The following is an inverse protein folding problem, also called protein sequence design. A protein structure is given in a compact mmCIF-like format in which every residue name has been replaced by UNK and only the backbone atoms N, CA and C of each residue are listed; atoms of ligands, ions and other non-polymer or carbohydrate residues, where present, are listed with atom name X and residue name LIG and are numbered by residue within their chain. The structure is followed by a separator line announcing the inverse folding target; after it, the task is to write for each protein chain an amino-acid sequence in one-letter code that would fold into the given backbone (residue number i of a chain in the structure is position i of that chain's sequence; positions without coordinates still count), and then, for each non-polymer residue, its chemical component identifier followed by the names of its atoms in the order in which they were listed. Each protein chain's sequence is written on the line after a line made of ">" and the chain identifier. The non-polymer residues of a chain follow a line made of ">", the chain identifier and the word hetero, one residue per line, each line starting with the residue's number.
data_IF_345401177994
#
_entry.id   IF_345401177994
#
_cell.length_a   1.000
_cell.length_b   1.000
_cell.length_c   1.000
_cell.angle_alpha   90.00
_cell.angle_beta   90.00
_cell.angle_gamma   90.00
#
_symmetry.space_group_name_H-M   'P 1'
#
loop_
_entity.id
_entity.type
_entity.pdbx_description
1 polymer ?
#
# COMPACT_ATOMS: atom_id res chain seq x y z
N UNK A 1 22.86 -18.47 23.25
CA UNK A 1 21.68 -17.33 22.40
C UNK A 1 23.59 -16.45 22.25
N UNK A 2 23.79 -16.68 20.34
CA UNK A 2 24.73 -16.07 19.60
C UNK A 2 24.13 -14.27 19.39
N UNK A 3 24.37 -13.30 19.73
CA UNK A 3 24.04 -12.32 19.53
C UNK A 3 24.49 -12.13 17.69
N UNK A 4 23.45 -12.17 17.20
CA UNK A 4 23.52 -11.98 15.58
C UNK A 4 24.55 -10.56 15.45
N UNK A 5 26.28 -10.74 15.06
CA UNK A 5 26.51 -9.28 14.95
C UNK A 5 25.92 -8.38 13.45
N UNK A 6 24.99 -7.78 13.63
CA UNK A 6 24.91 -6.59 13.00
C UNK A 6 26.22 -6.33 12.15
N UNK A 7 26.36 -6.35 10.85
CA UNK A 7 27.46 -5.81 10.10
C UNK A 7 27.19 -4.44 9.86
N UNK A 8 28.42 -3.78 10.69
CA UNK A 8 27.89 -2.13 10.38
C UNK A 8 28.32 -1.97 8.96
N UNK A 9 27.02 -1.72 8.61
CA UNK A 9 27.02 -0.84 6.90
C UNK A 9 28.25 0.02 6.47
N UNK A 10 28.47 0.29 5.61
CA UNK A 10 29.06 1.67 5.69
C UNK A 10 27.96 2.61 5.71
N UNK A 11 28.13 3.97 5.83
CA UNK A 11 27.34 4.90 5.49
C UNK A 11 26.99 5.12 4.33
N UNK A 12 25.12 5.40 4.50
CA UNK A 12 24.54 5.60 2.92
C UNK A 12 25.36 7.45 2.64
N UNK A 13 25.20 7.62 1.35
CA UNK A 13 25.19 8.97 0.71
C UNK A 13 23.88 9.74 0.66
N UNK A 14 23.94 10.63 1.35
CA UNK A 14 23.15 11.57 1.46
C UNK A 14 22.44 12.70 0.50
N UNK A 15 21.89 12.59 -0.04
CA UNK A 15 21.13 13.46 -1.38
C UNK A 15 20.23 14.64 -0.76
N UNK A 16 21.00 15.86 -0.70
CA UNK A 16 19.89 16.92 -0.44
C UNK A 16 20.53 18.10 -1.47
N UNK A 17 21.08 17.91 -2.21
CA UNK A 17 21.61 19.27 -3.95
C UNK A 17 21.14 18.73 -4.85
N UNK A 18 20.76 19.36 -6.06
CA UNK A 18 20.92 19.14 -7.06
C UNK A 18 22.02 18.91 -7.59
N UNK A 19 23.31 18.93 -7.64
CA UNK A 19 24.33 18.24 -7.91
C UNK A 19 24.81 17.17 -7.54
N UNK A 20 24.72 16.45 -6.44
CA UNK A 20 24.34 15.54 -5.91
C UNK A 20 23.60 14.59 -5.89
N UNK A 21 22.44 14.72 -6.55
CA UNK A 21 21.12 14.04 -7.25
C UNK A 21 21.59 13.59 -8.99
N UNK A 22 22.49 14.92 -9.30
CA UNK A 22 22.48 14.37 -11.03
C UNK A 22 23.88 13.12 -11.02
N UNK A 23 24.65 13.64 -10.32
CA UNK A 23 25.97 12.80 -10.05
C UNK A 23 25.33 11.35 -9.58
N UNK A 24 24.17 10.75 -8.43
CA UNK A 24 23.35 9.81 -8.36
C UNK A 24 23.02 9.31 -9.40
N UNK A 25 22.21 9.73 -10.31
CA UNK A 25 21.32 9.56 -11.25
C UNK A 25 22.14 9.02 -12.54
N UNK A 26 22.91 9.78 -13.15
CA UNK A 26 24.29 9.52 -14.10
C UNK A 26 25.11 8.23 -13.42
N UNK A 27 25.54 8.00 -12.31
CA UNK A 27 26.06 6.83 -11.83
C UNK A 27 24.63 5.78 -12.05
N UNK A 28 23.72 5.33 -11.36
CA UNK A 28 22.52 4.36 -11.33
C UNK A 28 22.51 4.21 -13.05
N UNK A 29 22.18 5.03 -13.47
CA UNK A 29 22.18 4.55 -15.60
C UNK A 29 23.10 4.04 -16.10
N UNK A 30 24.24 3.51 -15.40
CA UNK A 30 25.12 2.63 -15.24
C UNK A 30 24.86 1.39 -14.56
N UNK A 31 23.65 1.26 -14.13
CA UNK A 31 23.39 0.14 -13.53
C UNK A 31 22.29 -0.62 -13.88
N UNK A 32 22.62 -1.89 -14.24
CA UNK A 32 20.82 -3.10 -14.69
C UNK A 32 19.92 -2.64 -13.36
N UNK A 33 20.11 -2.40 -12.31
CA UNK A 33 18.93 -2.69 -11.40
C UNK A 33 19.69 -1.62 -10.39
N UNK A 34 17.96 -1.05 -9.92
CA UNK A 34 17.89 0.04 -8.49
C UNK A 34 17.09 -0.61 -7.47
N UNK A 35 17.76 -0.55 -6.08
CA UNK A 35 16.18 -1.20 -5.27
C UNK A 35 15.92 0.03 -4.37
N UNK A 36 14.56 0.30 -4.65
CA UNK A 36 13.57 1.43 -3.86
C UNK A 36 12.81 1.21 -3.25
N UNK A 37 12.65 2.20 -1.79
CA UNK A 37 11.48 2.21 -0.84
C UNK A 37 11.56 3.64 -0.72
N UNK A 38 10.27 4.26 0.01
CA UNK A 38 9.74 5.53 0.50
C UNK A 38 9.38 5.41 1.57
N UNK A 39 9.81 6.43 2.42
CA UNK A 39 9.12 6.70 3.67
C UNK A 39 8.35 8.30 3.80
N UNK A 40 6.94 7.85 4.61
CA UNK A 40 6.29 9.52 4.73
C UNK A 40 5.94 9.82 6.05
N UNK A 41 5.36 11.04 5.99
CA UNK A 41 4.26 11.53 7.36
C UNK A 41 3.44 11.51 7.39
N UNK A 42 2.41 10.26 6.97
CA UNK A 42 1.65 10.00 6.96
C UNK A 42 0.75 9.76 8.46
N UNK A 43 1.55 9.52 9.31
CA UNK A 43 1.16 9.31 10.69
C UNK A 43 1.13 11.02 11.46
N UNK A 44 1.82 11.84 10.73
CA UNK A 44 2.11 13.15 11.41
C UNK A 44 1.51 14.46 10.64
N UNK A 45 1.09 14.39 9.16
CA UNK A 45 0.65 15.07 8.47
C UNK A 45 -1.33 14.66 8.40
N UNK A 46 -2.08 15.51 7.84
CA UNK A 46 -3.29 15.89 6.99
C UNK A 46 -3.30 15.51 5.29
N UNK A 47 -1.79 15.99 5.09
CA UNK A 47 -1.46 15.69 3.75
C UNK A 47 -0.53 14.85 3.79
N UNK A 48 -0.09 13.76 3.44
CA UNK A 48 0.85 13.15 3.67
C UNK A 48 1.83 13.17 2.36
N UNK A 49 2.90 13.13 2.46
CA UNK A 49 3.68 13.29 1.69
C UNK A 49 5.35 12.31 1.32
N UNK A 50 5.72 11.46 0.73
CA UNK A 50 6.96 11.72 0.70
C UNK A 50 8.13 12.35 1.26
N UNK A 51 8.98 11.76 2.19
CA UNK A 51 9.95 12.37 3.04
C UNK A 51 11.25 11.72 2.82
N UNK A 52 11.44 10.90 2.53
CA UNK A 52 12.99 10.33 1.99
C UNK A 52 12.88 9.11 0.75
N UNK A 53 13.44 8.61 -0.11
CA UNK A 53 13.49 7.71 -1.05
C UNK A 53 14.58 7.20 -0.52
N UNK A 54 14.78 5.98 -0.28
CA UNK A 54 15.65 4.95 -0.21
C UNK A 54 16.19 4.86 -1.86
N UNK A 55 17.37 4.43 -1.76
CA UNK A 55 18.23 3.29 -3.50
C UNK A 55 19.13 3.17 -3.36
N UNK A 56 19.48 1.89 -3.53
CA UNK A 56 20.66 1.08 -3.49
C UNK A 56 20.82 0.43 -5.14
N UNK A 57 22.28 -0.06 -5.28
CA UNK A 57 22.41 -0.60 -6.25
C UNK A 57 24.13 -1.48 -5.88
N UNK A 58 24.08 -2.24 -6.75
CA UNK A 58 25.44 -3.13 -6.55
C UNK A 58 26.49 -1.90 -6.59
N UNK A 59 27.97 -1.80 -6.77
CA UNK A 59 28.63 -1.22 -6.91
C UNK A 59 29.25 -1.17 -8.04
N UNK A 60 29.41 -2.93 -8.38
CA UNK A 60 29.71 -3.46 -9.63
C UNK A 60 28.92 -3.74 -10.57
N UNK A 61 27.84 -3.57 -11.94
CA UNK A 61 27.06 -3.98 -12.44
C UNK A 61 26.78 -5.65 -12.42
N UNK A 62 28.24 -6.44 -12.58
CA UNK A 62 28.46 -7.52 -12.43
C UNK A 62 28.32 -8.57 -11.00
N UNK A 63 28.22 -7.61 -10.05
CA UNK A 63 28.28 -8.04 -8.45
C UNK A 63 26.96 -8.55 -7.57
N UNK A 64 27.35 -9.51 -6.90
CA UNK A 64 25.66 -10.07 -6.50
C UNK A 64 25.96 -10.38 -4.91
N UNK A 65 27.14 -9.76 -4.63
CA UNK A 65 27.86 -9.56 -2.99
C UNK A 65 26.90 -8.64 -2.34
N UNK A 66 26.20 -8.82 -1.49
CA UNK A 66 25.42 -7.93 -0.52
C UNK A 66 26.09 -6.89 0.61
N UNK A 67 27.41 -7.09 0.26
CA UNK A 67 28.61 -6.35 0.88
C UNK A 67 29.21 -5.27 0.13
N UNK A 68 28.64 -5.47 -0.83
CA UNK A 68 29.26 -4.57 -2.34
C UNK A 68 28.12 -3.73 -2.91
N UNK A 69 27.49 -2.86 -2.12
CA UNK A 69 26.45 -1.77 -2.28
C UNK A 69 26.28 -0.71 -2.09
N UNK A 70 26.12 0.40 -2.86
CA UNK A 70 25.88 1.81 -2.83
C UNK A 70 24.79 1.85 -2.33
N UNK A 71 24.02 2.59 -1.29
CA UNK A 71 23.46 3.33 -0.76
C UNK A 71 23.29 4.93 -0.59
N UNK A 72 22.07 5.19 -1.24
CA UNK A 72 21.86 6.58 -1.61
C UNK A 72 20.46 6.75 -0.31
N UNK A 73 20.20 8.10 0.36
CA UNK A 73 19.40 8.20 0.70
C UNK A 73 18.78 9.76 0.10
N UNK A 74 17.80 9.84 -0.45
CA UNK A 74 17.55 10.96 -1.20
C UNK A 74 16.53 11.81 -0.54
N UNK A 75 16.87 13.56 -0.17
CA UNK A 75 15.86 13.99 0.39
C UNK A 75 14.66 14.80 -0.11
N UNK A 76 13.62 14.51 -0.60
CA UNK A 76 12.94 15.22 -1.57
C UNK A 76 12.27 16.65 -0.89
N UNK A 77 12.57 16.22 0.23
CA UNK A 77 11.96 18.38 1.21
C UNK A 77 12.93 18.97 1.29
N UNK A 78 13.70 18.78 0.61
CA UNK A 78 15.27 20.04 0.27
C UNK A 78 15.42 19.63 -0.76
N UNK A 79 15.22 19.12 -1.78
CA UNK A 79 14.87 19.18 -3.42
C UNK A 79 14.18 20.04 -4.32
N UNK A 80 14.34 20.60 -4.82
CA UNK A 80 13.57 21.75 -5.98
C UNK A 80 12.90 20.96 -6.79
N UNK A 81 13.77 19.58 -7.36
CA UNK A 81 12.87 18.88 -8.83
C UNK A 81 13.65 17.67 -8.13
N UNK A 82 13.20 17.04 -9.08
CA UNK A 82 12.94 14.99 -8.98
C UNK A 82 13.09 14.44 -10.30
N UNK A 83 12.76 15.07 -10.99
CA UNK A 83 12.66 14.87 -12.93
C UNK A 83 13.77 13.80 -13.50
N UNK A 84 14.91 14.07 -13.36
CA UNK A 84 16.24 13.06 -13.67
C UNK A 84 16.09 11.84 -12.82
N UNK A 85 15.52 11.87 -11.37
CA UNK A 85 15.10 10.55 -10.58
C UNK A 85 14.22 9.98 -11.45
N UNK A 86 12.55 10.66 -11.60
CA UNK A 86 11.62 10.93 -12.48
C UNK A 86 11.86 9.68 -13.84
N UNK A 87 13.13 10.67 -14.76
CA UNK A 87 13.49 9.65 -16.01
C UNK A 87 14.06 9.02 -16.13
N UNK A 88 14.82 8.17 -14.60
CA UNK A 88 15.59 7.14 -14.44
C UNK A 88 14.71 6.19 -13.92
N UNK A 89 13.42 6.17 -13.72
CA UNK A 89 12.39 5.13 -13.40
C UNK A 89 11.34 4.78 -13.98
N UNK A 90 11.69 5.98 -15.08
CA UNK A 90 10.60 5.76 -16.48
C UNK A 90 11.58 4.76 -17.51
N UNK A 91 12.90 4.53 -16.66
CA UNK A 91 13.67 3.81 -17.95
C UNK A 91 13.04 2.28 -18.46
N UNK A 92 12.76 1.82 -19.67
CA UNK A 92 12.11 0.70 -19.86
C UNK A 92 13.64 -0.57 -19.42
N UNK A 93 15.12 0.12 -19.48
CA UNK A 93 16.51 -1.05 -19.32
C UNK A 93 16.54 -0.82 -18.15
N UNK A 94 15.77 0.39 -17.18
CA UNK A 94 15.99 0.32 -15.72
C UNK A 94 15.17 -0.65 -14.90
N UNK A 95 15.60 -2.06 -14.24
CA UNK A 95 14.81 -2.54 -13.03
C UNK A 95 15.06 -2.04 -12.08
N UNK A 96 13.54 -1.62 -11.00
CA UNK A 96 13.14 -1.16 -10.07
C UNK A 96 12.81 -2.57 -9.30
N UNK A 97 13.89 -3.07 -8.04
CA UNK A 97 13.71 -3.96 -7.20
C UNK A 97 12.81 -3.10 -5.63
N UNK A 98 11.74 -3.75 -5.82
CA UNK A 98 11.12 -2.73 -4.60
C UNK A 98 10.34 -4.08 -3.62
N UNK A 99 9.99 -3.72 -2.18
CA UNK A 99 9.27 -4.88 -1.38
C UNK A 99 7.84 -4.23 -1.49
N UNK A 100 6.67 -5.02 -1.69
CA UNK A 100 5.32 -4.47 -1.61
C UNK A 100 4.95 -3.14 -1.97
N UNK A 101 5.81 -3.44 -3.30
CA UNK A 101 5.77 -2.01 -3.90
C UNK A 101 4.52 -0.75 -4.38
N UNK A 102 3.15 -1.48 -4.49
CA UNK A 102 1.79 -0.74 -4.48
C UNK A 102 2.01 0.41 -3.80
N UNK A 103 2.26 0.61 -2.28
CA UNK A 103 1.95 1.45 -1.95
C UNK A 103 3.14 3.14 -2.00
N UNK A 104 3.86 2.40 -2.68
CA UNK A 104 5.45 3.14 -2.83
C UNK A 104 5.23 3.95 -4.35
N UNK A 105 4.36 3.48 -5.60
CA UNK A 105 4.29 3.71 -6.97
C UNK A 105 3.53 4.31 -6.45
N UNK A 106 2.42 4.19 -5.86
CA UNK A 106 0.89 5.16 -5.55
C UNK A 106 1.72 6.64 -4.79
N UNK A 107 2.75 6.27 -4.22
CA UNK A 107 2.71 7.74 -3.40
C UNK A 107 3.66 8.82 -3.89
N UNK A 108 4.56 8.08 -5.31
CA UNK A 108 5.47 8.71 -5.94
C UNK A 108 5.24 9.19 -7.26
N UNK A 109 3.89 8.34 -7.95
CA UNK A 109 3.05 9.23 -8.83
C UNK A 109 2.27 10.06 -8.58
N UNK A 110 1.37 10.38 -6.98
CA UNK A 110 0.78 11.77 -6.27
C UNK A 110 1.85 12.67 -5.74
N UNK A 111 3.12 12.03 -5.57
CA UNK A 111 3.73 13.70 -5.16
C UNK A 111 4.56 13.78 -6.07
N UNK A 112 5.29 13.05 -7.43
CA UNK A 112 6.06 13.32 -8.23
C UNK A 112 5.84 13.16 -9.74
N UNK A 113 4.83 12.32 -9.89
CA UNK A 113 4.17 11.68 -11.24
C UNK A 113 5.05 10.89 -11.70
N UNK A 114 5.75 10.02 -11.12
CA UNK A 114 6.91 8.74 -11.33
C UNK A 114 6.00 7.95 -12.32
N UNK A 115 6.74 7.33 -12.84
CA UNK A 115 6.12 6.26 -14.24
C UNK A 115 7.18 4.96 -13.90
N UNK A 116 6.80 3.88 -13.63
CA UNK A 116 7.47 2.84 -13.84
C UNK A 116 7.21 1.68 -14.94
N UNK A 117 8.59 1.01 -15.15
CA UNK A 117 7.89 0.41 -16.34
C UNK A 117 8.71 -1.26 -16.87
N UNK A 118 10.00 -1.14 -15.31
CA UNK A 118 9.96 -2.95 -15.22
C UNK A 118 10.25 -2.67 -13.31
N UNK A 119 9.20 -3.61 -12.96
CA UNK A 119 9.68 -3.19 -11.66
C UNK A 119 9.83 -5.25 -10.82
N UNK A 120 10.33 -5.38 -10.10
CA UNK A 120 10.50 -6.82 -9.28
C UNK A 120 10.27 -6.61 -8.15
N UNK A 121 9.20 -7.21 -7.26
CA UNK A 121 8.48 -6.88 -6.09
C UNK A 121 8.81 -8.20 -5.52
N UNK A 122 9.89 -8.34 -4.45
CA UNK A 122 10.60 -9.26 -3.59
C UNK A 122 9.31 -10.14 -2.48
N UNK A 123 8.25 -9.03 -2.04
CA UNK A 123 7.57 -9.62 -1.20
C UNK A 123 6.54 -10.27 -2.43
N UNK A 124 5.70 -9.75 -3.73
CA UNK A 124 4.75 -10.72 -4.34
C UNK A 124 5.80 -11.89 -4.92
N UNK A 125 7.10 -11.79 -5.12
CA UNK A 125 8.19 -12.99 -5.48
C UNK A 125 7.84 -14.57 -4.54
N UNK A 126 8.06 -13.45 -3.38
CA UNK A 126 8.24 -14.52 -1.62
C UNK A 126 6.87 -15.27 -1.98
N UNK A 127 5.89 -14.75 -2.26
CA UNK A 127 3.94 -14.71 -2.36
C UNK A 127 4.02 -16.07 -2.90
N UNK A 128 4.79 -15.70 -4.67
CA UNK A 128 4.41 -16.57 -5.73
C UNK A 128 5.30 -18.21 -5.45
N UNK A 129 6.82 -17.56 -4.84
CA UNK A 129 7.27 -19.02 -3.77
C UNK A 129 6.53 -19.63 -2.78
N UNK A 130 5.63 -19.31 -2.28
CA UNK A 130 4.78 -19.48 -1.53
C UNK A 130 5.82 -19.14 -0.02
N UNK A 131 6.37 -18.60 0.22
CA UNK A 131 7.00 -18.79 1.79
C UNK A 131 5.83 -17.94 2.82
N UNK A 132 6.03 -18.77 3.83
CA UNK A 132 5.43 -18.45 4.61
C UNK A 132 5.49 -17.15 5.28
N UNK A 133 6.59 -16.16 5.61
CA UNK A 133 6.61 -14.89 5.76
C UNK A 133 7.30 -14.14 4.90
N UNK A 134 6.63 -13.11 4.48
CA UNK A 134 6.47 -12.37 3.24
C UNK A 134 7.16 -10.80 3.60
N UNK A 135 6.71 -10.21 4.82
CA UNK A 135 7.27 -9.07 5.41
C UNK A 135 8.70 -8.98 5.22
N UNK A 136 9.52 -8.36 4.83
CA UNK A 136 10.88 -7.42 4.62
C UNK A 136 11.78 -7.46 5.63
N UNK A 137 10.95 -7.52 7.04
CA UNK A 137 11.86 -8.11 8.44
C UNK A 137 12.22 -9.37 8.58
N UNK A 138 10.98 -9.81 8.47
CA UNK A 138 11.17 -11.54 8.40
C UNK A 138 12.00 -12.05 7.49
N UNK A 139 12.03 -11.92 5.80
CA UNK A 139 12.53 -11.76 5.08
C UNK A 139 14.09 -12.03 5.28
N UNK A 140 14.66 -10.30 5.70
CA UNK A 140 16.14 -10.32 6.40
C UNK A 140 16.52 -11.20 7.26
N UNK A 141 15.95 -11.28 8.47
CA UNK A 141 15.86 -12.42 8.92
C UNK A 141 16.48 -13.87 8.86
N UNK A 142 15.59 -14.36 8.00
CA UNK A 142 15.52 -15.60 7.48
C UNK A 142 16.56 -15.72 6.34
N UNK A 143 16.84 -14.94 5.65
CA UNK A 143 17.93 -14.85 4.38
C UNK A 143 19.24 -13.87 4.72
N UNK A 144 19.89 -13.13 6.03
CA UNK A 144 20.53 -12.48 5.96
C UNK A 144 20.94 -12.22 7.47
N UNK A 145 19.92 -13.36 8.28
CA UNK A 145 20.02 -13.38 9.36
C UNK A 145 20.23 -12.07 10.53
N UNK A 146 19.31 -10.85 9.78
CA UNK A 146 19.57 -10.02 10.31
C UNK A 146 17.95 -9.23 11.10
N UNK A 147 18.07 -8.40 11.80
CA UNK A 147 17.15 -7.87 12.87
C UNK A 147 16.79 -6.50 12.57
N UNK A 148 14.98 -6.43 12.58
CA UNK A 148 14.69 -4.97 11.80
C UNK A 148 14.14 -3.91 12.99
N UNK A 149 14.57 -2.87 13.06
CA UNK A 149 13.58 -1.87 14.32
C UNK A 149 12.76 -1.62 13.97
N UNK A 150 11.30 -2.37 14.09
CA UNK A 150 9.98 -1.45 13.79
C UNK A 150 9.65 -0.34 14.34
N UNK A 151 9.98 -0.06 14.93
CA UNK A 151 9.65 1.55 15.99
C UNK A 151 10.05 2.36 14.81
N UNK A 152 11.00 2.02 14.19
CA UNK A 152 11.64 3.59 13.03
C UNK A 152 10.17 3.74 11.89
N UNK A 153 9.59 2.64 11.68
CA UNK A 153 8.59 3.15 10.42
C UNK A 153 7.33 3.54 11.21
N UNK A 154 7.08 4.05 12.55
CA UNK A 154 6.15 5.03 13.23
C UNK A 154 6.93 6.71 13.59
N UNK A 155 8.22 6.49 13.03
CA UNK A 155 9.04 7.88 13.64
C UNK A 155 8.29 9.36 12.77
N UNK A 156 8.41 10.20 12.67
CA UNK A 156 8.25 11.66 12.12
C UNK A 156 9.45 11.69 11.12
N UNK A 157 9.15 10.87 10.11
CA UNK A 157 10.11 11.60 8.72
C UNK A 157 9.79 12.91 8.18
N UNK A 158 9.18 13.59 8.86
CA UNK A 158 9.40 14.71 7.96
C UNK A 158 9.88 15.64 9.06
N UNK A 159 10.63 15.39 10.42
CA UNK A 159 11.43 15.81 10.56
C UNK A 159 12.77 15.90 10.16
N UNK A 160 13.45 16.85 10.50
CA UNK A 160 15.19 17.45 10.15
C UNK A 160 15.90 17.20 11.32
N UNK A 161 17.18 17.62 11.35
CA UNK A 161 18.05 16.32 10.84
C UNK A 161 17.41 15.03 11.33
N UNK A 162 17.14 13.92 10.05
CA UNK A 162 17.48 12.73 10.29
C UNK A 162 18.26 12.19 11.32
N UNK A 163 17.96 10.85 12.27
CA UNK A 163 18.46 10.29 12.95
C UNK A 163 19.11 9.53 12.75
N UNK A 164 20.25 9.04 13.62
CA UNK A 164 21.55 8.25 13.56
C UNK A 164 20.57 6.47 12.93
N UNK A 165 19.68 6.69 14.00
CA UNK A 165 18.40 5.03 13.80
C UNK A 165 17.47 5.30 12.64
N UNK A 166 17.22 6.45 12.26
CA UNK A 166 16.18 7.07 10.73
C UNK A 166 16.95 6.30 10.03
N UNK A 167 18.69 7.02 9.79
CA UNK A 167 19.14 6.89 8.41
C UNK A 167 19.50 5.54 8.76
N UNK A 168 20.23 4.56 9.52
CA UNK A 168 20.17 2.82 9.38
C UNK A 168 19.54 2.08 9.43
N UNK A 169 17.86 2.45 9.40
CA UNK A 169 16.79 1.56 9.57
C UNK A 169 16.32 1.88 8.04
N UNK A 170 16.44 3.20 7.17
CA UNK A 170 16.23 3.40 5.68
C UNK A 170 17.16 2.71 4.29
N UNK A 171 18.43 2.57 5.43
CA UNK A 171 19.40 2.33 4.18
C UNK A 171 19.10 0.74 4.14
N UNK A 172 18.38 -0.27 5.09
CA UNK A 172 18.49 -1.63 5.31
C UNK A 172 16.84 -1.64 4.45
N UNK A 173 16.53 -0.97 5.07
CA UNK A 173 14.69 -1.48 3.71
C UNK A 173 15.27 -1.34 2.13
N UNK A 174 16.88 -0.92 1.62
CA UNK A 174 16.93 -1.49 0.20
C UNK A 174 18.22 -2.18 0.22
N UNK A 175 19.22 -1.90 0.73
CA UNK A 175 20.41 -2.69 0.43
C UNK A 175 20.60 -3.78 0.64
N UNK A 176 19.61 -4.92 1.21
CA UNK A 176 19.79 -6.27 0.74
C UNK A 176 18.99 -6.68 -0.04
N UNK A 177 17.79 -5.81 -0.69
CA UNK A 177 16.83 -6.19 -1.89
C UNK A 177 17.30 -6.57 -3.45
N UNK A 178 18.96 -5.66 -3.59
CA UNK A 178 19.49 -6.62 -5.09
C UNK A 178 19.91 -8.16 -4.95
N UNK A 179 20.12 -8.20 -3.57
CA UNK A 179 20.57 -9.67 -3.68
C UNK A 179 19.74 -10.50 -3.26
N UNK A 180 18.59 -10.25 -2.75
CA UNK A 180 17.20 -10.77 -2.50
C UNK A 180 16.94 -11.46 -3.99
N UNK A 181 16.64 -10.27 -4.48
CA UNK A 181 16.30 -10.04 -6.23
C UNK A 181 16.72 -10.93 -6.75
N UNK A 182 18.18 -11.26 -7.20
CA UNK A 182 19.19 -12.45 -7.57
C UNK A 182 18.86 -14.06 -7.08
N UNK A 183 18.67 -13.74 -5.33
CA UNK A 183 18.16 -15.55 -5.14
C UNK A 183 16.95 -15.72 -5.69
N UNK A 184 15.61 -14.66 -5.43
CA UNK A 184 14.22 -15.43 -5.74
C UNK A 184 13.86 -15.21 -7.43
N UNK A 185 14.71 -14.48 -8.08
CA UNK A 185 15.17 -15.22 -9.34
C UNK A 185 15.49 -17.26 -9.82
N UNK A 186 16.52 -16.91 -9.25
CA UNK A 186 16.65 -18.59 -9.01
C UNK A 186 15.91 -19.43 -8.44
N UNK A 187 15.25 -19.11 -7.47
CA UNK A 187 14.40 -20.32 -6.68
C UNK A 187 12.68 -20.11 -7.44
N UNK A 188 12.43 -18.99 -8.46
CA UNK A 188 11.62 -18.88 -9.43
C UNK A 188 11.84 -19.83 -10.43
N UNK A 189 12.65 -19.60 -10.81
CA UNK A 189 13.50 -20.50 -12.00
C UNK A 189 13.18 -22.38 -11.81
N UNK A 190 13.72 -22.08 -10.71
CA UNK A 190 13.77 -23.63 -10.34
C UNK A 190 12.08 -24.12 -9.77
N UNK A 191 11.49 -23.53 -9.32
CA UNK A 191 10.05 -23.81 -8.83
C UNK A 191 9.40 -23.78 -10.30
N UNK A 192 9.89 -23.25 -11.90
CA UNK A 192 8.78 -23.38 -12.53
C UNK A 192 7.95 -22.07 -12.57
N UNK A 193 8.18 -21.27 -11.49
CA UNK A 193 7.09 -19.96 -11.48
C UNK A 193 7.76 -18.33 -11.63
N UNK A 194 8.71 -18.63 -13.07
CA UNK A 194 9.01 -16.88 -13.19
C UNK A 194 8.69 -16.33 -14.33
N UNK A 195 7.75 -17.08 -15.19
CA UNK A 195 7.06 -17.04 -15.94
C UNK A 195 5.62 -15.94 -15.43
N UNK A 196 5.11 -16.76 -14.65
CA UNK A 196 4.00 -15.95 -13.23
C UNK A 196 4.46 -14.64 -12.71
N UNK A 197 5.91 -14.87 -11.76
CA UNK A 197 6.28 -13.67 -11.60
C UNK A 197 6.56 -12.46 -12.38
N UNK A 198 6.69 -12.57 -13.66
CA UNK A 198 7.17 -12.09 -14.56
C UNK A 198 5.77 -11.11 -15.12
N UNK A 199 4.56 -11.73 -15.27
CA UNK A 199 3.81 -11.58 -16.19
C UNK A 199 3.10 -10.57 -14.63
N UNK A 200 2.95 -11.13 -13.17
CA UNK A 200 2.56 -10.69 -11.65
C UNK A 200 3.13 -8.93 -11.97
N UNK A 201 4.89 -8.76 -11.86
CA UNK A 201 5.43 -7.83 -12.29
C UNK A 201 5.32 -6.82 -13.24
N UNK A 202 4.78 -7.44 -14.48
CA UNK A 202 4.01 -6.21 -15.37
C UNK A 202 2.92 -5.62 -15.40
N UNK A 203 2.10 -6.48 -14.44
CA UNK A 203 0.63 -5.55 -14.28
C UNK A 203 0.55 -4.72 -12.77
N UNK A 204 1.91 -4.91 -11.97
CA UNK A 204 2.19 -3.98 -11.06
C UNK A 204 2.82 -1.98 -11.53
N UNK A 205 3.51 -2.90 -12.52
CA UNK A 205 4.01 -1.50 -13.45
C UNK A 205 3.18 -0.89 -14.08
N UNK A 206 1.94 -1.34 -14.70
CA UNK A 206 0.94 -0.62 -15.20
C UNK A 206 0.14 -0.10 -14.23
N UNK A 207 0.08 -0.11 -12.79
CA UNK A 207 -0.78 0.66 -12.05
C UNK A 207 -0.70 2.26 -12.30
N UNK A 208 -1.86 2.64 -12.27
CA UNK A 208 -2.11 4.19 -12.55
C UNK A 208 -3.05 4.30 -11.29
N UNK A 209 -2.70 5.39 -10.67
CA UNK A 209 -3.35 5.92 -9.84
C UNK A 209 -3.61 7.11 -9.76
N UNK A 210 -3.49 7.86 -10.99
CA UNK A 210 -3.71 9.35 -11.37
C UNK A 210 -5.31 9.74 -10.58
N UNK A 211 -5.80 8.54 -10.86
CA UNK A 211 -7.73 8.94 -10.22
C UNK A 211 -7.71 8.87 -9.17
N UNK A 212 -6.99 8.13 -8.47
CA UNK A 212 -6.83 7.61 -6.91
C UNK A 212 -7.11 8.88 -5.81
N UNK A 213 -6.57 9.81 -6.36
CA UNK A 213 -6.36 11.73 -5.69
C UNK A 213 -7.52 12.23 -5.30
N UNK A 214 -9.06 11.99 -6.38
CA UNK A 214 -9.95 12.64 -6.62
C UNK A 214 -10.97 12.01 -5.95
N UNK A 215 -10.96 10.83 -5.17
CA UNK A 215 -12.52 10.10 -4.52
C UNK A 215 -11.97 11.29 -3.00
N UNK A 216 -12.66 11.68 -3.24
CA UNK A 216 -13.09 12.73 -1.62
C UNK A 216 -13.58 11.58 -0.49
N UNK A 217 -13.04 11.99 0.22
CA UNK A 217 -12.86 11.17 1.40
C UNK A 217 -14.23 11.92 2.01
N UNK A 218 -14.82 10.68 2.13
CA UNK A 218 -16.36 11.23 3.04
C UNK A 218 -16.73 9.84 4.26
N UNK A 219 -17.35 10.04 5.01
CA UNK A 219 -17.80 9.75 6.15
C UNK A 219 -18.37 8.28 6.24
N UNK A 220 -18.28 7.71 4.57
CA UNK A 220 -18.81 6.34 4.77
C UNK A 220 -17.35 5.52 4.21
N UNK A 221 -16.47 5.86 4.48
CA UNK A 221 -14.71 5.55 4.38
C UNK A 221 -14.26 5.19 5.68
N UNK A 222 -15.47 5.39 7.36
CA UNK A 222 -14.55 5.27 8.07
C UNK A 222 -14.90 4.05 8.56
N UNK A 223 -14.37 3.44 9.48
CA UNK A 223 -14.46 2.02 10.08
C UNK A 223 -15.98 1.99 10.85
N UNK A 224 -16.30 0.76 10.03
CA UNK A 224 -18.09 0.27 11.10
C UNK A 224 -19.04 1.28 10.81
N UNK A 225 -18.51 2.57 10.02
CA UNK A 225 -20.24 3.27 9.63
C UNK A 225 -21.35 2.67 9.40
N UNK A 226 -21.21 1.65 8.27
CA UNK A 226 -22.38 0.91 7.92
C UNK A 226 -22.91 0.30 9.33
N UNK A 227 -22.89 0.37 10.24
CA UNK A 227 -23.41 -0.42 11.44
C UNK A 227 -24.21 0.68 12.10
N UNK A 228 -23.85 1.93 11.67
CA UNK A 228 -24.17 2.94 12.53
C UNK A 228 -25.90 3.07 12.32
N UNK A 229 -26.52 3.46 13.39
CA UNK A 229 -28.76 3.44 12.81
C UNK A 229 -28.86 4.97 12.18
N UNK A 230 -29.55 4.28 10.91
CA UNK A 230 -29.74 5.62 9.65
C UNK A 230 -30.13 6.83 10.26
N UNK A 231 -30.68 6.58 11.76
CA UNK A 231 -31.36 8.37 12.65
C UNK A 231 -30.13 8.75 13.33
N UNK A 232 -28.56 8.42 13.73
CA UNK A 232 -27.65 8.83 13.79
C UNK A 232 -26.70 9.36 12.76
N UNK A 233 -26.42 9.07 11.39
CA UNK A 233 -25.79 9.36 10.12
C UNK A 233 -25.94 11.03 9.92
N UNK A 234 -26.56 12.02 10.01
CA UNK A 234 -26.68 12.90 9.62
C UNK A 234 -25.54 13.63 11.17
N UNK A 235 -25.72 13.15 12.32
CA UNK A 235 -24.59 14.03 13.44
C UNK A 235 -23.41 13.46 13.10
N UNK A 236 -23.59 11.96 12.68
CA UNK A 236 -21.90 11.48 12.22
C UNK A 236 -21.13 12.11 11.52
N UNK A 237 -22.40 12.64 10.07
CA UNK A 237 -21.88 13.34 9.07
C UNK A 237 -20.95 14.67 9.57
N UNK A 238 -21.91 15.73 10.61
CA UNK A 238 -21.41 16.71 11.21
C UNK A 238 -19.88 16.36 11.38
N UNK A 239 -20.24 15.56 12.64
CA UNK A 239 -18.69 14.93 13.29
C UNK A 239 -17.56 14.50 12.62
N UNK A 240 -17.86 14.07 11.29
CA UNK A 240 -16.54 13.97 10.36
C UNK A 240 -15.95 14.98 9.94
N UNK A 241 -17.20 15.95 9.19
CA UNK A 241 -16.87 17.13 8.48
C UNK A 241 -16.03 17.71 9.62
N UNK A 242 -16.81 18.02 10.57
CA UNK A 242 -16.09 19.19 11.70
C UNK A 242 -14.25 18.14 12.11
N UNK A 243 -14.30 17.19 11.96
CA UNK A 243 -12.71 16.49 12.35
C UNK A 243 -12.17 16.37 10.89
N UNK A 244 -12.53 16.68 9.92
CA UNK A 244 -11.42 16.65 8.49
C UNK A 244 -11.07 18.38 8.69
N UNK A 245 -12.02 19.28 8.67
CA UNK A 245 -11.51 20.48 9.08
C UNK A 245 -10.60 20.95 9.93
N UNK A 246 -10.57 20.05 11.01
CA UNK A 246 -10.21 20.58 12.35
C UNK A 246 -8.80 19.77 12.09
N UNK A 247 -8.37 18.76 11.52
CA UNK A 247 -7.26 18.21 11.11
C UNK A 247 -6.87 18.39 10.12
N UNK A 248 -6.97 19.50 8.89
CA UNK A 248 -7.01 20.06 8.08
C UNK A 248 -6.17 21.07 8.67
N UNK A 249 -7.19 22.22 9.49
CA UNK A 249 -6.35 23.16 10.10
C UNK A 249 -5.03 23.32 10.63
N UNK A 250 -4.87 22.06 11.32
CA UNK A 250 -3.83 21.79 12.64
C UNK A 250 -2.71 21.03 11.33
N UNK A 251 -3.12 20.36 10.07
CA UNK A 251 -2.18 19.82 9.16
C UNK A 251 -1.92 18.11 10.24
N UNK A 252 -2.96 17.39 10.62
CA UNK A 252 -2.92 16.72 11.45
C UNK A 252 -3.77 15.69 11.17
N UNK A 253 -3.33 13.87 11.14
CA UNK A 253 -4.00 12.93 10.78
C UNK A 253 -5.55 13.15 11.29
N UNK A 254 -6.81 13.19 10.75
CA UNK A 254 -7.99 13.25 11.77
C UNK A 254 -8.28 11.78 12.69
N UNK A 255 -7.49 10.64 12.50
CA UNK A 255 -7.24 10.15 14.28
C UNK A 255 -6.53 10.47 15.15
N UNK A 256 -6.06 11.80 14.93
CA UNK A 256 -5.24 12.39 15.94
C UNK A 256 -6.17 13.69 16.79
N UNK A 257 -6.73 13.81 15.94
CA UNK A 257 -8.26 14.46 16.37
C UNK A 257 -9.12 13.73 17.29
N UNK A 258 -9.95 13.26 16.77
CA UNK A 258 -10.45 12.03 16.96
C UNK A 258 -10.88 10.63 16.13
N UNK A 259 -10.78 9.51 16.94
CA UNK A 259 -10.69 8.36 16.21
C UNK A 259 -12.03 8.04 15.45
N UNK A 260 -12.39 7.01 14.29
CA UNK A 260 -13.93 6.75 14.13
C UNK A 260 -14.82 6.30 15.31
N UNK A 261 -14.01 5.61 15.79
CA UNK A 261 -15.20 5.04 17.31
C UNK A 261 -15.48 6.30 18.21
N UNK A 262 -15.02 7.22 18.13
CA UNK A 262 -15.19 7.83 19.10
C UNK A 262 -15.95 8.79 18.07
N UNK A 263 -16.36 8.95 17.25
CA UNK A 263 -17.15 10.19 16.33
C UNK A 263 -18.56 9.28 16.44
N UNK A 264 -18.45 8.02 15.92
CA UNK A 264 -19.30 6.90 16.27
C UNK A 264 -20.43 7.02 17.25
N UNK A 265 -19.87 6.90 18.73
CA UNK A 265 -20.45 6.72 20.08
C UNK A 265 -20.35 8.18 20.87
N UNK A 266 -19.95 9.57 19.74
CA UNK A 266 -21.01 10.51 19.84
C UNK A 266 -21.95 11.03 19.19
N UNK A 267 -22.14 10.31 17.72
CA UNK A 267 -23.13 10.36 17.37
C UNK A 267 -24.59 9.89 17.90
N UNK A 268 -23.97 8.44 18.62
CA UNK A 268 -25.19 7.93 18.91
C UNK A 268 -25.76 8.48 20.51
N UNK A 269 -25.35 9.20 21.20
CA UNK A 269 -25.29 9.25 22.96
C UNK A 269 -25.51 10.79 22.57
N UNK A 270 -25.43 11.59 21.56
CA UNK A 270 -26.15 13.20 21.64
C UNK A 270 -25.33 13.89 22.71
N UNK A 271 -24.28 14.17 23.49
CA UNK A 271 -24.67 15.01 24.42
C UNK A 271 -24.87 16.48 23.97
N UNK A 272 -25.88 16.80 24.92
CA UNK A 272 -25.99 18.43 24.74
C UNK A 272 -25.28 19.04 25.95
N UNK A 273 -24.79 18.93 26.93
CA UNK A 273 -24.21 20.01 27.69
C UNK A 273 -22.68 19.49 28.06
N UNK A 274 -21.60 20.18 28.48
CA UNK A 274 -19.92 19.93 28.99
C UNK A 274 -20.05 18.61 30.33
N UNK A 275 -21.06 18.91 31.09
CA UNK A 275 -21.06 17.76 32.11
C UNK A 275 -21.77 16.41 31.54
N UNK A 276 -22.54 16.30 30.46
CA UNK A 276 -23.04 15.23 29.57
C UNK A 276 -21.83 14.57 29.04
N UNK A 277 -21.44 15.39 28.26
CA UNK A 277 -19.87 15.14 26.94
C UNK A 277 -18.96 14.84 27.92
N UNK A 278 -18.32 14.87 30.08
CA UNK A 278 -17.15 14.44 29.91
C UNK A 278 -17.85 13.23 30.91
N UNK A 279 -19.06 13.26 31.57
CA UNK A 279 -19.45 12.06 31.55
C UNK A 279 -19.84 10.44 30.93
N UNK A 280 -19.78 11.18 29.66
CA UNK A 280 -19.56 9.74 28.59
C UNK A 280 -18.32 9.07 28.52
N UNK A 281 -17.17 9.62 28.91
CA UNK A 281 -15.73 9.12 29.12
C UNK A 281 -15.37 8.94 27.91
N UNK A 282 -16.22 9.24 26.68
CA UNK A 282 -15.52 8.93 25.34
C UNK A 282 -14.75 10.02 24.52
N UNK A 283 -13.97 11.12 25.22
CA UNK A 283 -13.11 11.84 25.04
C UNK A 283 -11.96 11.83 26.58
N UNK A 284 -10.86 12.11 26.02
CA UNK A 284 -9.53 12.62 27.33
C UNK A 284 -10.23 14.12 27.35
N UNK A 285 -9.64 14.11 29.26
CA UNK A 285 -9.89 15.77 29.53
C UNK A 285 -9.25 16.78 28.64
N UNK A 286 -8.06 16.37 28.06
CA UNK A 286 -7.42 17.21 26.99
C UNK A 286 -8.23 17.59 25.60
N UNK A 287 -9.00 16.85 25.35
CA UNK A 287 -10.13 16.57 24.23
C UNK A 287 -11.38 17.54 24.35
N UNK A 288 -11.54 17.35 26.12
CA UNK A 288 -13.05 18.05 26.12
C UNK A 288 -12.68 19.30 26.42
N UNK A 289 -11.80 19.58 26.94
CA UNK A 289 -10.93 21.00 26.98
C UNK A 289 -10.66 22.00 25.79
N UNK A 290 -10.25 21.13 24.58
CA UNK A 290 -9.58 21.86 23.85
C UNK A 290 -10.80 21.90 22.71
N UNK A 291 -11.65 20.59 22.17
CA UNK A 291 -13.03 20.33 21.52
C UNK A 291 -14.36 20.45 21.81
N UNK A 292 -14.80 20.39 23.62
CA UNK A 292 -15.90 19.81 24.19
C UNK A 292 -16.87 21.46 23.53
N UNK A 293 -16.95 22.05 23.38
CA UNK A 293 -17.80 23.49 22.68
C UNK A 293 -17.73 23.44 21.22
N UNK A 294 -17.09 22.66 20.53
CA UNK A 294 -17.21 22.86 19.01
C UNK A 294 -18.02 21.33 18.75
N UNK A 295 -17.85 20.25 19.23
CA UNK A 295 -18.41 18.70 19.47
C UNK A 295 -20.21 19.20 19.80
N UNK A 296 -20.03 20.06 20.84
CA UNK A 296 -21.54 19.91 20.89
C UNK A 296 -22.03 20.74 20.22
N UNK A 297 -21.78 22.12 19.85
CA UNK A 297 -22.09 22.84 18.88
C UNK A 297 -22.82 21.81 17.41
N UNK A 298 -21.51 21.19 17.33
CA UNK A 298 -21.58 20.51 16.02
C UNK A 298 -22.72 19.54 15.70
N UNK A 299 -22.59 18.55 16.49
CA UNK A 299 -23.83 17.80 17.79
C UNK A 299 -25.25 18.39 17.27
N UNK A 300 -25.13 19.69 18.06
CA UNK A 300 -26.93 20.80 17.70
C UNK A 300 -26.85 20.77 16.52
N UNK A 301 -25.98 21.40 15.30
CA UNK A 301 -26.30 21.39 14.14
C UNK A 301 -26.34 20.21 13.11
N UNK A 302 -26.07 19.08 13.88
CA UNK A 302 -26.63 17.60 13.06
C UNK A 302 -27.77 16.70 13.24
N UNK A 303 -28.20 17.50 14.40
CA UNK A 303 -29.53 16.59 14.39
C UNK A 303 -30.50 16.58 13.44
N UNK A 304 -30.58 18.05 13.00
CA UNK A 304 -31.88 18.92 12.38
C UNK A 304 -31.45 18.34 10.45
N UNK A 305 -30.14 17.57 10.38
CA UNK A 305 -29.66 17.46 8.86
C UNK A 305 -30.44 16.57 8.45
N UNK A 306 -30.81 16.04 6.98
CA UNK A 306 -31.21 15.60 5.96
C UNK A 306 -30.62 14.13 6.79
N UNK A 307 -30.84 12.89 6.44
CA UNK A 307 -29.88 11.63 6.16
C UNK A 307 -29.36 11.87 5.56
N UNK A 308 -28.00 11.56 5.55
CA UNK A 308 -26.93 11.58 4.26
C UNK A 308 -27.54 9.72 3.16
N UNK A 309 -27.67 9.83 2.57
CA UNK A 309 -27.73 8.67 1.54
C UNK A 309 -26.30 8.05 1.30
N UNK A 310 -25.91 6.67 1.46
CA UNK A 310 -25.02 5.97 1.22
C UNK A 310 -24.60 6.51 -0.06
N UNK A 311 -23.23 7.02 -0.83
CA UNK A 311 -22.63 6.94 -2.00
C UNK A 311 -23.00 5.53 -3.01
N UNK A 312 -24.08 5.49 -3.61
CA UNK A 312 -23.90 4.57 -4.61
C UNK A 312 -22.83 3.93 -5.12
N UNK A 313 -22.40 2.98 -4.59
CA UNK A 313 -21.46 2.18 -5.00
C UNK A 313 -21.73 1.85 -6.38
N UNK A 314 -21.14 2.61 -7.06
CA UNK A 314 -20.84 2.34 -8.86
C UNK A 314 -19.41 1.00 -8.93
N UNK A 315 -19.30 0.63 -7.88
CA UNK A 315 -18.83 -0.74 -8.35
C UNK A 315 -18.66 -1.86 -7.22
N UNK A 316 -20.38 -1.56 -7.02
CA UNK A 316 -20.53 -3.06 -6.22
C UNK A 316 -22.33 -2.64 -6.64
N UNK A 317 -22.83 -3.22 -7.87
CA UNK A 317 -24.06 -3.13 -7.93
C UNK A 317 -25.11 -3.77 -6.68
N UNK A 318 -26.00 -2.48 -6.15
CA UNK A 318 -26.81 -3.44 -5.90
C UNK A 318 -28.05 -4.13 -6.58
N UNK A 319 -27.44 -4.57 -7.80
CA UNK A 319 -28.32 -5.63 -8.31
C UNK A 319 -28.04 -6.63 -7.56
N UNK A 320 -29.05 -7.21 -6.72
CA UNK A 320 -29.92 -8.61 -6.47
C UNK A 320 -28.94 -9.43 -7.68
N UNK A 321 -27.57 -10.14 -6.62
CA UNK A 321 -26.29 -10.87 -7.04
C UNK A 321 -27.31 -11.54 -7.31
N UNK A 322 -27.61 -12.12 -9.18
CA UNK A 322 -28.58 -12.12 -9.73
C UNK A 322 -27.15 -14.30 -9.25
N UNK A 323 -29.13 -14.92 -8.58
CA UNK A 323 -28.51 -16.33 -8.28
C UNK A 323 -27.56 -16.84 -9.13
N UNK A 324 -27.21 -16.71 -10.41
CA UNK A 324 -26.32 -17.28 -11.30
C UNK A 324 -25.22 -16.90 -11.33
N UNK A 325 -24.86 -15.71 -11.04
CA UNK A 325 -23.39 -14.75 -10.68
C UNK A 325 -22.68 -15.49 -9.28
N UNK A 326 -23.32 -15.25 -8.37
CA UNK A 326 -23.17 -15.77 -7.03
C UNK A 326 -22.95 -17.39 -6.99
N UNK A 327 -23.66 -18.57 -7.45
CA UNK A 327 -23.51 -20.18 -7.91
C UNK A 327 -22.15 -19.52 -8.73
N UNK A 328 -21.70 -18.80 -9.75
CA UNK A 328 -20.48 -18.94 -10.30
C UNK A 328 -19.38 -18.56 -9.49
N UNK A 329 -20.07 -17.69 -8.89
CA UNK A 329 -18.21 -16.94 -7.74
C UNK A 329 -18.06 -18.15 -6.40
N UNK A 330 -19.08 -18.11 -5.62
CA UNK A 330 -19.04 -19.86 -4.86
C UNK A 330 -17.76 -20.68 -5.55
N UNK A 331 -18.13 -21.26 -6.75
CA UNK A 331 -17.48 -22.52 -7.46
C UNK A 331 -16.47 -22.10 -7.53
N UNK A 332 -16.12 -20.64 -8.51
CA UNK A 332 -15.23 -20.19 -8.73
C UNK A 332 -13.89 -20.20 -7.59
N UNK A 333 -14.85 -19.62 -6.36
CA UNK A 333 -14.22 -19.52 -5.23
C UNK A 333 -13.83 -20.68 -4.38
N UNK A 334 -14.37 -21.66 -4.37
CA UNK A 334 -14.24 -22.92 -3.85
C UNK A 334 -12.56 -23.62 -4.86
N UNK A 335 -13.09 -23.74 -6.10
CA UNK A 335 -11.81 -23.97 -7.02
C UNK A 335 -10.57 -23.31 -6.81
N UNK A 336 -10.48 -21.97 -6.31
CA UNK A 336 -9.60 -21.39 -6.11
C UNK A 336 -8.80 -21.35 -4.88
N UNK A 337 -9.44 -22.12 -4.04
CA UNK A 337 -9.27 -22.28 -2.49
C UNK A 337 -8.03 -23.70 -2.74
N UNK A 338 -8.70 -24.89 -3.93
CA UNK A 338 -8.48 -25.92 -3.71
C UNK A 338 -7.06 -25.96 -4.27
N UNK A 339 -6.90 -25.19 -5.85
CA UNK A 339 -5.93 -24.80 -6.33
C UNK A 339 -4.55 -23.51 -5.25
N UNK A 340 -4.80 -22.93 -4.73
CA UNK A 340 -4.05 -22.27 -3.33
C UNK A 340 -3.14 -23.34 -3.29
N UNK A 341 -4.23 -23.92 -2.01
CA UNK A 341 -3.99 -25.15 -1.33
C UNK A 341 -2.79 -26.38 -2.37
N UNK A 342 -2.98 -26.77 -3.04
CA UNK A 342 -2.09 -27.38 -4.57
C UNK A 342 -0.89 -26.59 -4.45
N UNK A 343 -0.88 -26.05 -5.04
CA UNK A 343 0.87 -24.69 -5.25
C UNK A 343 1.22 -24.34 -4.01
N UNK A 344 0.65 -24.48 -2.64
CA UNK A 344 1.25 -23.87 -1.67
C UNK A 344 1.44 -22.22 -1.51
N UNK A 345 0.27 -22.14 -2.18
CA UNK A 345 0.40 -20.73 -2.05
C UNK A 345 -0.72 -19.73 -1.21
N UNK A 346 -0.69 -18.25 -1.20
CA UNK A 346 -2.49 -17.97 -1.05
C UNK A 346 -3.28 -17.48 -1.39
N UNK A 347 -4.46 -17.61 -1.71
CA UNK A 347 -5.68 -17.64 -2.28
C UNK A 347 -5.73 -16.55 -3.46
N UNK A 348 -5.29 -15.42 -3.04
CA UNK A 348 -5.29 -14.03 -3.83
C UNK A 348 -4.02 -13.72 -4.68
N UNK A 349 -3.11 -15.12 -4.83
CA UNK A 349 -1.96 -15.06 -5.59
C UNK A 349 -2.76 -15.82 -6.49
N UNK A 350 -4.01 -16.76 -6.91
CA UNK A 350 -4.37 -17.24 -7.73
C UNK A 350 -5.24 -16.47 -8.55
N UNK A 351 -6.24 -15.88 -7.49
CA UNK A 351 -7.29 -14.64 -8.05
C UNK A 351 -7.81 -13.74 -6.35
N UNK A 352 -8.20 -12.35 -6.93
CA UNK A 352 -8.68 -11.77 -5.93
C UNK A 352 -9.81 -12.22 -5.53
N UNK A 353 -11.06 -11.96 -4.47
CA UNK A 353 -12.38 -12.10 -4.56
C UNK A 353 -12.40 -10.99 -5.77
N UNK A 354 -12.20 -9.82 -5.52
CA UNK A 354 -12.72 -8.82 -6.65
C UNK A 354 -12.52 -9.39 -8.23
N UNK A 355 -11.33 -10.07 -8.88
CA UNK A 355 -11.06 -10.17 -9.89
C UNK A 355 -11.92 -11.96 -10.07
N UNK A 356 -12.27 -12.53 -8.85
CA UNK A 356 -13.40 -13.99 -9.22
C UNK A 356 -14.79 -13.19 -9.23
N UNK A 357 -15.23 -12.46 -8.68
CA UNK A 357 -16.74 -11.58 -8.95
C UNK A 357 -16.87 -11.07 -10.61
N UNK A 358 -15.20 -10.27 -11.25
CA UNK A 358 -16.05 -9.77 -12.56
C UNK A 358 -15.46 -10.86 -13.07
N UNK A 359 -14.50 -12.21 -13.06
CA UNK A 359 -15.22 -13.22 -14.13
C UNK A 359 -16.76 -13.95 -14.05
N UNK A 360 -16.99 -14.11 -12.76
CA UNK A 360 -18.58 -14.41 -12.25
C UNK A 360 -19.34 -13.82 -13.35
N UNK A 361 -19.33 -12.72 -13.20
CA UNK A 361 -20.40 -11.30 -14.07
C UNK A 361 -19.93 -11.38 -15.62
N UNK A 362 -19.23 -11.53 -16.01
CA UNK A 362 -18.89 -11.70 -17.67
C UNK A 362 -18.34 -12.87 -18.81
N UNK A 363 -18.36 -14.45 -17.33
CA UNK A 363 -18.38 -15.32 -17.96
C UNK A 363 -17.24 -15.61 -19.00
N UNK A 364 -15.81 -14.69 -19.17
CA UNK A 364 -15.14 -15.72 -20.48
C UNK A 364 -15.01 -16.75 -20.70
N UNK A 365 -15.61 -16.96 -21.46
CA UNK A 365 -15.26 -18.42 -22.35
C UNK A 365 -13.62 -18.75 -23.11
N UNK A 366 -12.87 -17.85 -23.03
CA UNK A 366 -11.96 -18.21 -23.94
C UNK A 366 -11.01 -17.32 -23.65
N UNK A 367 -9.47 -17.58 -23.25
CA UNK A 367 -8.17 -17.20 -22.66
C UNK A 367 -8.23 -15.35 -23.02
N UNK A 368 -8.61 -15.23 -24.30
CA UNK A 368 -8.61 -13.54 -24.70
C UNK A 368 -9.13 -12.80 -24.15
N UNK A 369 -10.90 -13.41 -23.71
CA UNK A 369 -11.63 -12.63 -23.10
C UNK A 369 -11.15 -12.88 -21.66
N UNK A 370 -10.77 -13.65 -20.78
CA UNK A 370 -10.60 -14.03 -19.76
C UNK A 370 -9.27 -13.10 -19.54
N UNK A 371 -8.15 -12.57 -20.20
CA UNK A 371 -7.51 -11.72 -20.40
C UNK A 371 -7.90 -9.91 -20.25
N UNK A 372 -9.05 -9.84 -20.61
CA UNK A 372 -9.83 -8.64 -20.43
C UNK A 372 -10.40 -8.37 -18.99
N UNK A 373 -10.08 -8.99 -18.32
CA UNK A 373 -10.28 -9.18 -17.30
C UNK A 373 -9.36 -8.60 -15.65
N UNK A 374 -9.72 -7.47 -15.58
CA UNK A 374 -8.72 -6.59 -14.34
C UNK A 374 -7.89 -7.63 -13.65
N UNK A 375 -6.37 -7.42 -13.30
CA UNK A 375 -5.84 -8.41 -12.53
C UNK A 375 -5.09 -9.77 -12.85
N UNK A 376 -5.94 -10.22 -14.74
CA UNK A 376 -5.67 -10.88 -15.10
C UNK A 376 -5.05 -11.29 -16.44
N UNK A 377 -3.48 -11.69 -15.93
CA UNK A 377 -2.61 -11.38 -17.32
C UNK A 377 -2.51 -12.51 -17.97
N UNK A 378 -1.85 -12.37 -18.89
CA UNK A 378 -1.68 -13.89 -20.10
C UNK A 378 -1.43 -15.12 -19.46
N UNK A 379 -0.70 -15.12 -18.71
CA UNK A 379 0.25 -16.00 -17.42
C UNK A 379 -1.28 -16.87 -17.22
N UNK A 380 -1.97 -16.03 -16.18
CA UNK A 380 -3.05 -16.58 -15.38
C UNK A 380 -4.26 -16.96 -16.33
N UNK A 381 -4.52 -16.57 -17.43
CA UNK A 381 -5.69 -16.22 -18.47
C UNK A 381 -5.26 -18.30 -19.25
N UNK A 382 -4.09 -18.13 -19.65
CA UNK A 382 -3.40 -19.25 -20.29
C UNK A 382 -3.43 -20.80 -19.32
N UNK A 383 -3.25 -20.10 -18.28
CA UNK A 383 -2.77 -21.10 -17.07
C UNK A 383 -4.09 -21.74 -16.44
N UNK A 384 -4.91 -21.02 -16.59
CA UNK A 384 -6.15 -21.24 -15.39
C UNK A 384 -7.45 -21.10 -16.27
N UNK A 385 -7.32 -21.04 -17.61
CA UNK A 385 -8.56 -20.50 -18.10
C UNK A 385 -9.14 -22.25 -18.58
N UNK A 386 -8.54 -22.86 -18.78
CA UNK A 386 -9.09 -24.66 -19.09
C UNK A 386 -9.98 -25.17 -18.10
N UNK A 387 -9.17 -24.85 -16.73
CA UNK A 387 -9.99 -25.40 -15.19
C UNK A 387 -11.09 -24.29 -15.46
N UNK A 388 -11.17 -23.03 -15.76
CA UNK A 388 -12.12 -22.27 -14.95
C UNK A 388 -13.21 -22.03 -16.38
N UNK A 389 -13.17 -22.26 -17.58
CA UNK A 389 -14.21 -22.43 -18.70
C UNK A 389 -15.14 -23.37 -18.25
N UNK A 390 -15.18 -24.99 -17.93
CA UNK A 390 -15.79 -25.92 -17.38
C UNK A 390 -16.72 -25.54 -16.39
N UNK A 391 -16.14 -24.72 -15.65
CA UNK A 391 -16.68 -24.13 -14.15
C UNK A 391 -17.68 -23.14 -14.62
N UNK A 392 -17.28 -22.56 -15.31
CA UNK A 392 -18.66 -21.41 -15.89
C UNK A 392 -19.70 -21.60 -16.74
N UNK A 393 -19.57 -22.69 -17.69
CA UNK A 393 -20.42 -23.47 -18.93
C UNK A 393 -21.41 -24.18 -16.69
N UNK A 394 -21.28 -24.79 -16.61
CA UNK A 394 -22.01 -26.17 -15.43
C UNK A 394 -22.86 -24.64 -15.12
N UNK A 395 -22.61 -23.79 -14.95
CA UNK A 395 -22.99 -22.71 -13.88
C UNK A 395 -24.30 -21.35 -14.47
N UNK A 396 -24.19 -21.98 -16.02
CA UNK A 396 -24.90 -20.99 -16.47
C UNK A 396 -26.58 -21.30 -16.32
#
# INVERSE_FOLDING_TARGET
>A
MKQARQSKLANPTLIYTQSGLREMCALLRTRPLIALDTESDSLYSYYPKVCLIQISTFADPDDTDPRQVLDYLVDPLRLTRLDELGELLADQAQEVVMHAAENDIFTLQRDFSFRFHHIFDTQLAARILGWQKVGLAKILESNFGLLSDKRMQRTNWGKRPLTPQQISYAQMDTHYLPALRARQIEELKAAHRWEEAQDAFRQLATLDYSDRGNNERTMWSMRDVRKVPAEDTGVLEALWEWREHEAQHQNRPPFKIAGDSTLIRLAASRPTTPAALDAEGILSDSQVNRYGRQILETIQAGTDRPLPSPPTNNHRPETLVNGKVQRRFEALRSWRTKKAKERGVTADIVFTNSTLMEIAQHVPMTVAALETIPDVGPWKAKTYGPEIFPILKKKQ
#
